data_IF_685185128103
#
_entry.id   IF_685185128103
#
_cell.length_a   1.000
_cell.length_b   1.000
_cell.length_c   1.000
_cell.angle_alpha   90.00
_cell.angle_beta   90.00
_cell.angle_gamma   90.00
#
_symmetry.space_group_name_H-M   'P 1'
#
loop_
_entity.id
_entity.type
_entity.pdbx_description
1 polymer ?
#
# COMPACT_ATOMS: atom_id res chain seq x y z
N UNK A 1 22.81 -2.81 3.78
CA UNK A 1 21.55 -2.74 2.29
C UNK A 1 20.32 -2.63 3.23
N UNK A 2 19.45 -2.19 3.46
CA UNK A 2 18.25 -2.31 3.83
C UNK A 2 17.00 -3.10 3.44
N UNK A 3 16.44 -4.14 4.28
CA UNK A 3 15.49 -4.81 4.21
C UNK A 3 13.77 -4.90 3.42
N UNK A 4 13.29 -5.47 2.69
CA UNK A 4 11.87 -4.90 2.82
C UNK A 4 11.30 -4.63 3.72
N UNK A 5 11.73 -5.78 4.94
CA UNK A 5 11.42 -5.63 6.36
C UNK A 5 11.43 -4.40 6.87
N UNK A 6 12.64 -3.55 6.67
CA UNK A 6 13.12 -2.41 7.41
C UNK A 6 12.32 -1.22 6.70
N UNK A 7 12.53 -1.18 5.56
CA UNK A 7 11.46 -0.41 4.35
C UNK A 7 9.98 -0.18 5.05
N UNK A 8 9.79 -1.43 5.43
CA UNK A 8 8.01 -1.44 5.91
C UNK A 8 8.43 -0.66 7.03
N UNK A 9 8.84 -1.28 8.11
CA UNK A 9 8.95 -0.79 9.78
C UNK A 9 9.05 0.98 9.72
N UNK A 10 9.75 1.32 8.64
CA UNK A 10 10.69 3.28 8.87
C UNK A 10 9.08 3.31 8.32
N UNK A 11 8.53 3.21 7.64
CA UNK A 11 6.82 3.38 7.16
C UNK A 11 5.94 3.59 7.96
N UNK A 12 5.74 2.78 8.57
CA UNK A 12 4.76 2.07 9.80
C UNK A 12 5.61 3.28 11.05
N UNK A 13 6.38 2.94 11.33
CA UNK A 13 7.48 4.13 12.39
C UNK A 13 7.19 6.20 12.14
N UNK A 14 6.24 6.51 10.95
CA UNK A 14 6.05 7.01 10.42
C UNK A 14 3.96 7.39 10.84
N UNK A 15 3.54 6.77 11.26
CA UNK A 15 2.10 6.63 11.60
C UNK A 15 1.80 7.35 12.49
N UNK A 16 0.55 8.31 12.38
CA UNK A 16 0.34 9.17 13.22
C UNK A 16 1.03 10.24 13.07
N UNK A 17 2.41 10.42 11.70
CA UNK A 17 3.07 11.81 12.39
C UNK A 17 1.94 13.14 11.58
N UNK A 18 1.83 14.17 12.26
CA UNK A 18 1.05 15.37 11.38
C UNK A 18 1.42 15.84 10.13
N UNK A 19 2.63 15.08 9.49
CA UNK A 19 3.33 15.49 7.86
C UNK A 19 2.69 13.68 7.29
N UNK A 20 2.85 12.88 7.42
CA UNK A 20 2.83 11.77 6.97
C UNK A 20 1.00 11.98 6.49
N UNK A 21 0.43 12.42 5.63
CA UNK A 21 -0.49 12.58 4.50
C UNK A 21 -0.80 10.93 4.47
N UNK A 22 -2.19 10.09 4.34
CA UNK A 22 -2.51 8.90 4.75
C UNK A 22 -1.41 8.00 4.00
N UNK A 23 -1.29 6.98 4.28
CA UNK A 23 -0.48 6.65 3.54
C UNK A 23 -0.96 4.71 3.05
N UNK A 24 -0.38 4.17 2.09
CA UNK A 24 -0.55 3.21 1.35
C UNK A 24 -0.03 2.32 1.05
N UNK A 25 0.73 1.40 1.51
CA UNK A 25 1.20 0.07 1.03
C UNK A 25 1.04 -0.47 0.13
N UNK A 26 1.20 -0.10 -1.30
CA UNK A 26 0.64 -1.41 -2.17
C UNK A 26 2.00 -2.46 -2.45
N UNK A 27 1.54 -4.03 -2.30
CA UNK A 27 1.96 -4.75 -2.92
C UNK A 27 1.78 -5.29 -4.20
N UNK A 28 2.76 -5.28 -5.09
CA UNK A 28 2.66 -5.79 -5.96
C UNK A 28 3.61 -6.98 -6.59
N UNK A 29 2.66 -7.70 -7.99
CA UNK A 29 3.66 -8.48 -8.31
C UNK A 29 5.07 -8.13 -8.82
N UNK A 30 5.98 -9.35 -8.86
CA UNK A 30 7.43 -8.69 -8.91
C UNK A 30 7.62 -8.89 -10.37
N UNK A 31 7.18 -9.83 -11.02
CA UNK A 31 7.56 -9.91 -12.33
C UNK A 31 6.39 -8.96 -13.39
N UNK A 32 5.52 -8.76 -13.17
CA UNK A 32 4.36 -7.66 -13.83
C UNK A 32 4.39 -5.96 -13.17
N UNK A 33 5.20 -6.01 -11.84
CA UNK A 33 4.68 -4.81 -11.26
C UNK A 33 3.05 -4.18 -11.03
N UNK A 34 2.05 -5.15 -11.75
CA UNK A 34 0.75 -5.13 -11.10
C UNK A 34 0.72 -4.90 -9.30
N UNK A 35 -0.60 -3.83 -9.16
CA UNK A 35 -0.55 -3.96 -8.26
C UNK A 35 -1.86 -4.95 -7.68
N UNK A 36 -1.57 -5.72 -6.45
CA UNK A 36 -2.43 -6.70 -6.15
C UNK A 36 -2.87 -7.25 -4.88
N UNK A 37 -2.18 -6.20 -3.88
CA UNK A 37 -2.77 -6.43 -2.63
C UNK A 37 -2.44 -4.79 -2.09
N UNK A 38 -3.63 -4.52 -1.26
CA UNK A 38 -2.36 -3.16 -0.54
C UNK A 38 -2.74 -3.09 1.44
N UNK A 39 -2.34 -2.50 1.98
CA UNK A 39 -1.80 -2.49 3.29
C UNK A 39 -2.21 -0.96 3.77
N UNK A 40 -3.67 -0.72 4.38
CA UNK A 40 -3.80 0.19 4.78
C UNK A 40 -3.53 1.08 5.93
N UNK A 41 -3.63 2.33 6.41
CA UNK A 41 -3.15 2.79 7.80
C UNK A 41 -4.53 2.39 8.62
N UNK A 42 -3.96 2.14 10.18
CA UNK A 42 -5.07 2.01 10.61
C UNK A 42 -5.19 0.56 11.09
N UNK A 43 -4.51 -0.14 10.16
CA UNK A 43 -4.86 -1.83 10.31
C UNK A 43 -6.01 -2.17 9.27
N UNK A 44 -5.73 -2.87 8.46
CA UNK A 44 -6.63 -3.58 7.10
C UNK A 44 -5.97 -3.41 6.27
N UNK A 45 -6.41 -4.48 5.60
CA UNK A 45 -6.13 -5.32 3.91
C UNK A 45 -7.06 -4.39 2.81
N UNK A 46 -6.72 -4.58 1.94
CA UNK A 46 -7.06 -4.39 0.32
C UNK A 46 -7.02 -5.53 -0.67
N UNK A 47 -7.71 -6.55 -1.45
CA UNK A 47 -7.13 -7.16 -2.62
C UNK A 47 -7.92 -6.69 -3.87
N UNK A 48 -7.36 -7.06 -4.79
CA UNK A 48 -7.13 -6.42 -6.23
C UNK A 48 -8.20 -7.39 -6.78
N UNK A 49 -9.58 -7.01 -7.10
CA UNK A 49 -10.83 -8.38 -7.55
C UNK A 49 -10.83 -8.80 -8.69
N UNK A 50 -10.74 -9.65 -9.55
CA UNK A 50 -11.32 -10.40 -10.37
C UNK A 50 -11.75 -9.42 -11.51
N UNK A 51 -10.82 -9.11 -13.10
CA UNK A 51 -10.93 -8.18 -14.08
C UNK A 51 -11.16 -6.68 -13.73
N UNK A 52 -11.16 -6.20 -12.57
CA UNK A 52 -10.34 -5.11 -11.67
C UNK A 52 -9.15 -4.61 -12.59
N UNK A 53 -9.01 -3.09 -12.96
CA UNK A 53 -7.70 -2.84 -13.26
C UNK A 53 -6.87 -2.19 -12.34
N UNK A 54 -5.52 -2.21 -13.10
CA UNK A 54 -4.65 -1.80 -11.79
C UNK A 54 -5.10 -0.50 -11.06
N UNK A 55 -5.31 0.24 -11.93
CA UNK A 55 -5.66 2.16 -11.64
C UNK A 55 -6.90 2.04 -10.88
N UNK A 56 -7.63 1.43 -10.96
CA UNK A 56 -9.14 1.41 -10.42
C UNK A 56 -8.77 0.92 -9.03
N UNK A 57 -8.08 -0.18 -8.57
CA UNK A 57 -7.20 -0.62 -7.63
C UNK A 57 -6.53 0.10 -6.43
N UNK A 58 -5.50 0.80 -7.56
CA UNK A 58 -4.66 1.80 -6.46
C UNK A 58 -5.57 2.97 -6.63
N UNK A 59 -6.68 3.27 -7.18
CA UNK A 59 -7.58 4.58 -6.73
C UNK A 59 -8.21 4.20 -5.48
N UNK A 60 -9.16 3.24 -5.40
CA UNK A 60 -9.80 2.26 -4.07
C UNK A 60 -8.93 2.19 -2.75
N UNK A 61 -7.56 2.14 -3.21
CA UNK A 61 -6.52 1.99 -2.27
C UNK A 61 -6.29 3.03 -1.30
N UNK A 62 -6.37 4.34 -2.15
CA UNK A 62 -5.74 5.29 -1.79
C UNK A 62 -7.03 6.28 -1.82
N UNK A 63 -8.14 6.53 -1.81
CA UNK A 63 -9.63 6.81 -1.97
C UNK A 63 -9.32 7.51 -0.51
N UNK A 64 -8.49 7.03 0.51
CA UNK A 64 -9.34 7.54 1.91
C UNK A 64 -7.65 8.25 2.65
N UNK A 65 -6.60 8.01 1.31
CA UNK A 65 -4.95 8.39 1.35
C UNK A 65 -4.73 9.60 1.13
#
# INVERSE_FOLDING_TARGET
MATLRARLDRLEGKRGAAGAGPCVILICDALTGEPGGALLMGGGGLTREAGESAEAFTARATAGA
#
